data_IF_586274432335
#
_entry.id   IF_586274432335
#
_cell.length_a   1.000
_cell.length_b   1.000
_cell.length_c   1.000
_cell.angle_alpha   90.00
_cell.angle_beta   90.00
_cell.angle_gamma   90.00
#
_symmetry.space_group_name_H-M   'P 1'
#
loop_
_entity.id
_entity.type
_entity.pdbx_description
1 polymer ?
#
# COMPACT_ATOMS: atom_id res chain seq x y z
N UNK A 1 8.50 -6.77 0.84
CA UNK A 1 8.68 -7.50 -0.36
C UNK A 1 9.16 -6.81 -1.48
N UNK A 2 10.05 -6.63 -2.29
CA UNK A 2 10.16 -5.71 -3.57
C UNK A 2 9.01 -6.07 -4.37
N UNK A 3 8.47 -7.05 -4.92
CA UNK A 3 6.87 -7.27 -5.60
C UNK A 3 5.73 -6.54 -5.13
N UNK A 4 5.67 -6.35 -3.84
CA UNK A 4 4.54 -5.42 -3.16
C UNK A 4 4.95 -4.02 -3.74
N UNK A 5 5.84 -3.52 -3.90
CA UNK A 5 6.31 -2.25 -3.70
C UNK A 5 5.53 -1.66 -5.35
N UNK A 6 5.10 -2.89 -6.36
CA UNK A 6 4.81 -2.07 -7.49
C UNK A 6 3.25 -1.56 -7.46
N UNK A 7 2.85 -2.16 -6.31
CA UNK A 7 1.04 -1.72 -6.07
C UNK A 7 0.98 -0.48 -5.32
N UNK A 8 1.90 0.25 -4.99
CA UNK A 8 1.79 1.76 -4.33
C UNK A 8 2.01 2.36 -5.36
N UNK A 9 0.97 3.29 -5.64
CA UNK A 9 0.39 4.43 -6.41
C UNK A 9 0.89 5.68 -5.55
N UNK A 10 1.04 7.22 -5.96
CA UNK A 10 0.89 7.96 -5.55
C UNK A 10 -0.44 7.96 -5.46
N UNK A 11 -1.21 8.83 -4.49
CA UNK A 11 -2.43 9.29 -4.30
C UNK A 11 -3.59 7.86 -4.51
N UNK A 12 -2.98 6.61 -4.81
CA UNK A 12 -3.28 5.56 -4.20
C UNK A 12 -4.32 5.18 -3.40
N UNK A 13 -5.14 3.98 -3.11
CA UNK A 13 -5.51 3.27 -1.86
C UNK A 13 -4.80 2.66 -0.88
N UNK A 14 -4.62 2.60 0.01
CA UNK A 14 -4.08 1.41 0.80
C UNK A 14 -5.01 0.97 2.38
N UNK A 15 -5.06 -0.14 2.80
CA UNK A 15 -5.77 -0.55 4.16
C UNK A 15 -4.47 -0.86 4.89
N UNK A 16 -4.78 -0.38 6.37
CA UNK A 16 -4.18 -0.51 7.30
C UNK A 16 -4.70 -0.45 8.30
N UNK A 17 -4.43 -1.82 9.00
CA UNK A 17 -5.88 -2.37 9.99
C UNK A 17 -7.00 -1.90 9.64
N UNK A 18 -7.11 -2.40 8.54
CA UNK A 18 -9.07 -2.06 8.23
C UNK A 18 -9.25 -0.70 7.73
N UNK A 19 -8.38 0.15 7.69
CA UNK A 19 -8.65 2.12 7.99
C UNK A 19 -7.92 1.82 6.27
N UNK A 20 -8.94 2.17 5.40
CA UNK A 20 -8.82 3.33 4.34
C UNK A 20 -7.99 4.59 4.62
N UNK A 21 -6.63 4.28 3.77
CA UNK A 21 -5.52 5.50 3.43
C UNK A 21 -5.47 5.99 2.47
N UNK A 22 -5.00 7.31 2.30
CA UNK A 22 -4.36 7.85 1.00
C UNK A 22 -2.66 7.61 1.38
N UNK A 23 -2.13 7.35 -0.11
CA UNK A 23 -0.66 6.81 -0.09
C UNK A 23 0.30 8.50 -0.49
N UNK A 24 0.81 8.87 0.22
CA UNK A 24 1.60 10.14 -0.14
C UNK A 24 2.57 10.27 -0.85
N UNK A 25 3.74 9.64 -0.37
CA UNK A 25 4.67 8.93 -0.64
C UNK A 25 5.18 7.64 -0.60
N UNK A 26 5.01 6.70 -1.86
CA UNK A 26 5.76 5.84 -1.89
C UNK A 26 6.97 5.28 -2.43
N UNK A 27 8.24 5.28 -1.65
CA UNK A 27 9.45 5.26 -1.77
C UNK A 27 10.10 3.65 -1.76
N UNK A 28 11.34 3.48 -2.41
CA UNK A 28 12.44 2.80 -2.16
C UNK A 28 13.64 2.81 -1.30
N UNK A 29 13.80 2.33 0.00
CA UNK A 29 14.54 2.19 0.73
C UNK A 29 15.00 1.19 1.41
N UNK A 30 16.38 0.56 1.31
CA UNK A 30 17.09 -0.36 1.23
C UNK A 30 16.87 -1.96 0.97
N UNK A 31 15.88 -1.50 -0.42
CA UNK A 31 15.68 -2.50 -1.08
C UNK A 31 14.37 -2.80 -0.74
N UNK A 32 13.58 -2.26 0.33
CA UNK A 32 12.11 -2.50 0.47
C UNK A 32 11.10 -1.58 0.17
N UNK A 33 10.00 -1.68 0.34
CA UNK A 33 8.71 -0.54 -0.13
C UNK A 33 8.51 -0.26 0.76
N UNK A 34 8.85 1.28 1.13
CA UNK A 34 8.41 2.72 1.82
C UNK A 34 7.36 3.32 1.80
N UNK A 35 5.95 3.43 2.25
CA UNK A 35 4.98 4.38 1.99
C UNK A 35 4.95 5.53 3.30
N UNK A 36 4.44 6.80 2.85
CA UNK A 36 3.77 7.41 4.13
C UNK A 36 2.06 7.46 3.40
N UNK A 37 1.49 7.73 4.85
CA UNK A 37 -0.27 7.92 4.62
C UNK A 37 -0.43 8.99 5.12
N UNK A 38 -1.60 10.10 4.99
CA UNK A 38 -2.41 11.02 5.37
C UNK A 38 -3.27 10.47 6.43
N UNK A 39 -2.72 11.03 7.49
CA UNK A 39 -4.54 10.41 8.54
C UNK A 39 -5.02 11.88 8.99
N UNK A 40 -6.10 11.79 9.12
CA UNK A 40 -6.37 13.52 9.77
C UNK A 40 -7.09 12.68 11.33
N UNK A 41 -6.86 13.92 12.25
CA UNK A 41 -7.31 14.08 13.12
C UNK A 41 -8.42 12.97 13.73
N UNK A 42 -10.33 12.97 12.59
CA UNK A 42 -10.94 11.97 13.28
C UNK A 42 -10.42 10.70 12.76
N UNK A 43 -10.09 10.19 11.75
CA UNK A 43 -9.39 9.27 11.51
C UNK A 43 -8.70 8.53 12.80
N UNK A 44 -7.70 9.37 13.07
CA UNK A 44 -6.46 8.84 14.32
C UNK A 44 -7.72 8.68 15.25
N UNK A 45 -8.44 9.70 16.35
CA UNK A 45 -8.69 9.42 17.24
C UNK A 45 -10.14 7.98 17.38
N UNK A 46 -10.66 8.12 16.24
CA UNK A 46 -11.78 7.12 15.86
C UNK A 46 -11.17 5.87 15.09
N UNK A 47 -10.21 5.38 15.17
CA UNK A 47 -9.62 4.28 14.86
C UNK A 47 -8.27 3.89 15.72
N UNK A 48 -8.02 1.80 15.48
CA UNK A 48 -7.31 1.66 16.43
C UNK A 48 -5.74 2.25 15.89
N UNK A 49 -5.71 3.32 15.17
CA UNK A 49 -4.43 4.16 14.95
C UNK A 49 -4.02 5.14 16.05
N UNK A 50 -5.29 5.46 17.12
CA UNK A 50 -4.34 6.36 18.03
C UNK A 50 -2.97 5.45 18.88
N UNK A 51 -3.18 4.53 19.09
CA UNK A 51 -2.74 3.43 19.64
C UNK A 51 -1.23 3.18 19.31
N UNK A 52 -0.88 3.68 17.61
CA UNK A 52 0.21 2.77 16.75
C UNK A 52 1.07 3.97 17.36
N UNK A 53 2.50 3.35 17.38
CA UNK A 53 3.47 3.64 17.95
C UNK A 53 4.76 3.52 17.03
N UNK A 54 5.76 3.82 16.84
CA UNK A 54 7.18 3.45 16.07
C UNK A 54 7.53 1.80 16.27
N UNK A 55 7.73 0.96 15.09
CA UNK A 55 7.49 -0.61 15.41
C UNK A 55 6.63 -1.30 15.63
N UNK A 56 5.78 -0.59 15.88
CA UNK A 56 4.18 -1.81 15.82
C UNK A 56 4.00 -2.17 14.42
N UNK A 57 3.56 -3.64 14.43
CA UNK A 57 3.35 -3.82 13.39
C UNK A 57 1.79 -4.15 13.03
N UNK A 58 1.77 -4.10 11.97
CA UNK A 58 -0.26 -3.76 11.12
C UNK A 58 0.18 -4.62 9.99
N UNK A 59 -1.39 -4.87 9.78
CA UNK A 59 -2.07 -5.43 8.45
C UNK A 59 -1.46 -4.51 7.70
N UNK A 60 -0.96 -4.86 6.49
CA UNK A 60 -1.60 -3.97 4.95
C UNK A 60 -2.29 -4.76 3.99
N UNK A 61 -3.11 -4.44 3.54
CA UNK A 61 -3.98 -4.86 2.61
C UNK A 61 -4.06 -3.32 1.25
N UNK A 62 -3.07 -4.14 -0.13
CA UNK A 62 -3.44 -3.46 -1.23
C UNK A 62 -4.44 -3.33 -1.90
N UNK A 63 -4.43 -2.19 -2.66
CA UNK A 63 -6.01 -1.84 -3.58
C UNK A 63 -6.21 -3.41 -4.08
N UNK A 64 -7.39 -3.74 -4.73
CA UNK A 64 -7.82 -4.53 -5.06
C UNK A 64 -7.77 -4.47 -6.88
N UNK A 65 -7.73 -2.93 -7.14
CA UNK A 65 -7.95 -2.83 -8.46
C UNK A 65 -6.35 -2.98 -8.79
N UNK A 66 -4.62 -2.55 -8.23
CA UNK A 66 -4.11 -2.08 -8.18
C UNK A 66 -3.44 -3.78 -8.34
N UNK A 67 -3.94 -4.63 -7.78
CA UNK A 67 -3.75 -5.80 -7.93
C UNK A 67 -4.07 -6.63 -8.79
N UNK A 68 -5.74 -5.98 -9.54
CA UNK A 68 -6.03 -6.79 -11.00
C UNK A 68 -5.33 -6.25 -11.79
N UNK A 69 -5.25 -5.05 -12.33
CA UNK A 69 -3.94 -4.13 -13.43
C UNK A 69 -3.24 -5.06 -13.02
N UNK A 70 -1.88 -5.11 -12.39
CA UNK A 70 -0.73 -5.95 -12.45
C UNK A 70 -0.98 -7.64 -12.49
N UNK A 71 -1.66 -7.86 -12.36
CA UNK A 71 -2.05 -9.47 -12.96
C UNK A 71 -2.51 -9.59 -14.35
N UNK A 72 -3.14 -8.71 -14.56
CA UNK A 72 -3.11 -8.52 -16.42
C UNK A 72 -1.78 -7.73 -17.16
N UNK A 73 -1.48 -6.96 -16.72
CA UNK A 73 0.00 -6.83 -17.30
C UNK A 73 0.71 -7.70 -17.20
N UNK A 74 0.99 -8.51 -16.30
CA UNK A 74 1.82 -9.79 -16.37
C UNK A 74 1.72 -10.91 -17.13
N UNK A 75 0.24 -11.11 -17.03
CA UNK A 75 -0.64 -12.40 -17.72
C UNK A 75 0.21 -11.77 -19.60
N UNK A 76 -0.17 -10.44 -19.62
CA UNK A 76 0.30 -9.70 -21.19
C UNK A 76 1.41 -9.84 -21.34
N UNK A 77 2.25 -9.28 -21.04
CA UNK A 77 3.49 -9.69 -21.15
C UNK A 77 4.42 -11.17 -21.04
N UNK A 78 3.64 -11.78 -20.24
CA UNK A 78 3.95 -13.43 -20.42
C UNK A 78 3.52 -13.88 -21.33
N UNK A 79 2.28 -13.44 -22.25
CA UNK A 79 2.05 -13.84 -23.62
C UNK A 79 2.37 -13.31 -24.47
N UNK A 80 3.64 -12.28 -24.70
CA UNK A 80 4.50 -11.41 -25.42
C UNK A 80 5.94 -11.57 -25.83
N UNK A 81 6.20 -12.42 -24.98
CA UNK A 81 7.54 -12.72 -24.71
C UNK A 81 8.07 -14.49 -25.25
N UNK A 82 6.65 -15.11 -25.51
CA UNK A 82 6.36 -16.60 -26.28
C UNK A 82 6.65 -16.27 -27.56
#
# INVERSE_FOLDING_TARGET
SEERGVLLAPKGSIAVDGVSLTIVNPRREAGEARFDVAVIPHTRRETAMQHLAPGDKVNVEFDILAKQVDAQIRAYLDWTRK
#
